data_IF_685627722660
#
_entry.id   IF_685627722660
#
_cell.length_a   1.000
_cell.length_b   1.000
_cell.length_c   1.000
_cell.angle_alpha   90.00
_cell.angle_beta   90.00
_cell.angle_gamma   90.00
#
_symmetry.space_group_name_H-M   'P 1'
#
loop_
_entity.id
_entity.type
_entity.pdbx_description
1 polymer ?
#
# COMPACT_ATOMS: atom_id res chain seq x y z
N UNK A 1 15.71 -1.64 17.42
CA UNK A 1 14.17 -0.47 17.61
C UNK A 1 13.34 -1.97 17.45
N UNK A 2 12.44 -2.29 18.76
CA UNK A 2 10.85 -2.91 18.27
C UNK A 2 10.27 -1.85 17.24
N UNK A 3 9.80 -2.79 16.02
CA UNK A 3 8.37 -2.08 15.89
C UNK A 3 7.78 -2.39 16.43
N UNK A 4 7.05 -1.09 16.86
CA UNK A 4 5.44 -0.85 17.63
C UNK A 4 4.69 -2.54 17.30
N UNK A 5 4.06 -3.29 18.64
CA UNK A 5 3.04 -4.51 18.16
C UNK A 5 2.29 -4.08 16.97
N UNK A 6 1.91 -2.24 17.19
CA UNK A 6 0.91 -2.38 16.53
C UNK A 6 1.25 -2.49 14.82
N UNK A 7 2.40 -2.13 14.34
CA UNK A 7 2.79 -2.09 12.78
C UNK A 7 2.78 -3.31 12.35
N UNK A 8 3.57 -4.59 13.45
CA UNK A 8 3.60 -5.82 13.11
C UNK A 8 2.30 -6.34 13.06
N UNK A 9 1.14 -6.02 13.59
CA UNK A 9 -0.23 -6.05 12.95
C UNK A 9 -0.48 -5.70 11.78
N UNK A 10 -0.19 -4.61 11.84
CA UNK A 10 -0.47 -3.91 10.22
C UNK A 10 0.06 -4.87 9.31
N UNK A 11 1.58 -5.25 9.28
CA UNK A 11 2.13 -5.47 7.90
C UNK A 11 1.60 -6.89 8.42
N UNK A 12 1.41 -7.67 9.00
CA UNK A 12 0.52 -9.12 8.95
C UNK A 12 -0.45 -8.86 8.44
N UNK A 13 -1.62 -8.09 8.57
CA UNK A 13 -2.78 -7.63 8.12
C UNK A 13 -3.08 -7.15 6.65
N UNK A 14 -1.92 -6.57 6.49
CA UNK A 14 -1.96 -6.02 4.82
C UNK A 14 -0.79 -6.81 4.07
N UNK A 15 -0.22 -8.08 4.57
CA UNK A 15 0.79 -9.13 3.46
C UNK A 15 -0.28 -9.60 2.75
N UNK A 16 -1.45 -9.65 3.42
CA UNK A 16 -2.46 -10.73 2.52
C UNK A 16 -3.33 -9.51 1.50
N UNK A 17 -2.84 -8.06 1.80
CA UNK A 17 -3.83 -7.60 0.41
C UNK A 17 -2.62 -7.36 -1.08
N UNK A 18 -1.28 -8.05 -0.56
CA UNK A 18 -0.67 -8.28 -1.82
C UNK A 18 -0.96 -9.00 -3.27
N UNK A 19 -1.74 -9.95 -3.22
CA UNK A 19 -2.22 -10.82 -4.23
C UNK A 19 -3.47 -10.08 -4.72
N UNK A 20 -3.89 -9.07 -4.34
CA UNK A 20 -5.25 -8.49 -4.82
C UNK A 20 -4.74 -7.61 -6.63
N UNK A 21 -6.07 -7.96 -7.14
CA UNK A 21 -5.29 -7.62 -8.45
C UNK A 21 -5.88 -5.83 -9.05
N UNK A 22 -5.10 -5.28 -8.07
CA UNK A 22 -5.31 -3.62 -8.20
C UNK A 22 -4.44 -2.97 -8.26
N UNK A 23 -4.81 -2.27 -8.96
CA UNK A 23 -3.29 -1.12 -9.25
C UNK A 23 -3.16 -0.15 -8.02
N UNK A 24 -2.44 0.78 -8.27
CA UNK A 24 -2.11 1.53 -7.26
C UNK A 24 -3.01 2.35 -6.61
N UNK A 25 -4.67 3.02 -7.53
CA UNK A 25 -5.28 4.05 -6.46
C UNK A 25 -6.46 2.82 -6.08
N UNK A 26 -6.72 2.15 -6.81
CA UNK A 26 -7.46 0.60 -5.86
C UNK A 26 -6.63 -0.09 -4.99
N UNK A 27 -5.66 -0.34 -4.77
CA UNK A 27 -4.93 -1.02 -3.97
C UNK A 27 -4.95 0.38 -2.33
N UNK A 28 -4.40 1.12 -2.71
CA UNK A 28 -4.51 2.12 -1.56
C UNK A 28 -5.76 2.23 -0.82
N UNK A 29 -6.42 1.91 -1.87
CA UNK A 29 -8.49 2.47 -1.71
C UNK A 29 -8.65 1.70 -0.15
N UNK A 30 -8.40 0.60 -0.97
CA UNK A 30 -9.17 -0.87 -0.24
C UNK A 30 -8.41 -0.86 1.23
N UNK A 31 -6.68 -0.71 1.13
CA UNK A 31 -6.26 -0.59 2.19
C UNK A 31 -6.88 0.79 3.05
N UNK A 32 -6.45 1.76 2.76
CA UNK A 32 -7.49 2.69 3.81
C UNK A 32 -8.84 2.53 4.25
N UNK A 33 -9.55 2.02 3.24
CA UNK A 33 -10.36 1.38 3.64
C UNK A 33 -10.47 0.53 5.14
N UNK A 34 -9.34 -0.35 5.00
CA UNK A 34 -8.87 -1.72 5.84
C UNK A 34 -8.88 -0.60 7.78
N UNK A 35 -7.18 0.02 7.02
CA UNK A 35 -6.97 0.87 8.18
C UNK A 35 -8.03 1.91 9.06
N UNK A 36 -8.79 2.10 8.25
CA UNK A 36 -10.30 3.17 8.96
C UNK A 36 -11.29 1.87 9.48
N UNK A 37 -10.97 1.20 9.15
CA UNK A 37 -12.16 0.29 10.13
C UNK A 37 -11.51 -0.18 11.77
N UNK A 38 -10.48 -0.64 11.92
CA UNK A 38 -9.31 -0.45 12.68
C UNK A 38 -8.97 0.81 13.72
N UNK A 39 -9.44 2.02 13.32
CA UNK A 39 -9.38 3.25 13.33
C UNK A 39 -7.71 3.43 13.08
N UNK A 40 -6.70 2.72 12.81
CA UNK A 40 -5.43 3.34 12.57
C UNK A 40 -5.35 4.81 11.33
N UNK A 41 -4.95 5.41 12.01
CA UNK A 41 -4.26 7.00 11.26
C UNK A 41 -3.83 6.94 10.18
N UNK A 42 -3.79 7.34 9.28
CA UNK A 42 -3.43 7.55 7.80
C UNK A 42 -3.68 8.51 7.00
N UNK A 43 -2.75 8.42 5.68
CA UNK A 43 -3.31 9.44 4.65
C UNK A 43 -3.04 8.48 3.51
N UNK A 44 -4.17 8.93 2.39
CA UNK A 44 -3.68 8.17 1.44
C UNK A 44 -2.84 9.43 0.33
N UNK A 45 -2.22 9.44 -0.39
CA UNK A 45 -1.28 9.94 -1.19
C UNK A 45 -1.17 10.01 -2.68
N UNK A 46 -1.30 10.93 -3.16
CA UNK A 46 -1.57 10.98 -4.81
C UNK A 46 0.33 11.58 -4.72
N UNK A 47 1.02 10.90 -5.78
CA UNK A 47 2.09 11.55 -6.23
C UNK A 47 2.70 11.21 -7.03
N UNK A 48 4.43 11.25 -7.04
CA UNK A 48 5.34 10.29 -8.14
C UNK A 48 6.29 10.10 -6.98
N UNK A 49 7.00 8.67 -7.60
CA UNK A 49 7.84 8.29 -7.22
C UNK A 49 9.26 8.08 -8.39
N UNK A 50 10.13 8.30 -7.72
CA UNK A 50 11.68 8.61 -8.73
C UNK A 50 12.47 7.17 -8.51
N UNK A 51 13.01 6.63 -9.02
CA UNK A 51 13.88 5.28 -8.94
C UNK A 51 15.28 5.62 -9.56
N UNK A 52 16.23 5.87 -8.28
CA UNK A 52 17.31 6.12 -8.37
C UNK A 52 18.49 5.37 -9.04
N UNK A 53 18.23 4.15 -9.28
CA UNK A 53 18.95 3.52 -10.14
C UNK A 53 18.67 3.75 -11.80
N UNK A 54 17.14 3.52 -12.26
CA UNK A 54 16.96 3.86 -13.50
C UNK A 54 16.56 5.91 -14.09
N UNK A 55 16.61 6.18 -12.90
CA UNK A 55 15.69 7.76 -13.49
C UNK A 55 14.60 7.52 -13.97
N UNK A 56 13.95 6.69 -13.72
CA UNK A 56 11.94 6.42 -14.34
C UNK A 56 11.18 7.48 -12.97
N UNK A 57 10.19 8.31 -13.43
CA UNK A 57 9.41 8.85 -12.68
C UNK A 57 8.18 7.88 -13.15
N UNK A 58 7.43 7.28 -11.85
CA UNK A 58 6.30 6.96 -11.86
C UNK A 58 4.93 8.05 -11.52
N UNK A 59 4.18 8.51 -12.38
CA UNK A 59 3.72 9.26 -12.09
C UNK A 59 2.07 9.07 -12.86
N UNK A 60 0.70 9.87 -12.10
CA UNK A 60 0.82 8.98 -10.82
C UNK A 60 0.54 8.18 -10.12
N UNK A 61 1.37 8.20 -8.94
CA UNK A 61 1.29 6.68 -8.21
C UNK A 61 0.74 7.13 -6.68
N UNK A 62 0.20 6.38 -6.43
CA UNK A 62 -0.67 6.22 -5.06
C UNK A 62 -0.28 5.18 -4.08
N UNK A 63 -0.64 5.59 -2.80
CA UNK A 63 0.72 4.71 -1.49
C UNK A 63 -0.08 5.44 -0.16
N UNK A 64 0.12 4.96 0.89
CA UNK A 64 -0.67 5.39 2.44
C UNK A 64 0.84 6.02 3.04
N UNK A 65 0.57 6.90 3.60
CA UNK A 65 1.25 7.48 4.89
C UNK A 65 0.87 6.90 6.33
N UNK A 66 1.94 6.83 6.98
CA UNK A 66 1.10 6.01 8.43
C UNK A 66 2.17 6.30 9.46
N UNK A 67 2.53 7.49 9.79
CA UNK A 67 3.43 7.70 10.59
C UNK A 67 4.82 7.96 10.02
N UNK A 68 5.83 7.51 9.78
CA UNK A 68 6.91 7.23 9.37
C UNK A 68 7.27 6.33 8.32
N UNK A 69 5.68 5.48 8.43
CA UNK A 69 5.78 4.39 7.69
C UNK A 69 5.52 4.67 6.25
N UNK A 70 5.90 4.74 4.82
CA UNK A 70 4.72 4.32 3.38
C UNK A 70 4.43 2.70 3.54
N UNK A 71 3.08 2.53 2.97
CA UNK A 71 2.48 1.60 2.43
C UNK A 71 2.49 1.55 1.16
N UNK A 72 3.38 0.76 0.23
CA UNK A 72 2.72 0.67 -1.26
C UNK A 72 3.52 -0.91 -1.59
N UNK A 73 2.54 -1.20 -2.22
CA UNK A 73 2.50 -2.66 -3.02
C UNK A 73 2.23 -3.02 -4.30
N UNK A 74 2.90 -1.96 -5.18
CA UNK A 74 2.22 -1.16 -6.15
C UNK A 74 2.81 -0.69 -6.97
N UNK A 75 4.06 -0.12 -6.66
CA UNK A 75 5.16 0.48 -6.93
C UNK A 75 5.95 -0.05 -7.92
N UNK A 76 6.18 -2.00 -7.70
CA UNK A 76 6.72 -2.79 -8.49
C UNK A 76 5.74 -2.81 -9.96
N UNK A 77 4.81 -2.81 -10.05
CA UNK A 77 4.05 -3.25 -11.33
C UNK A 77 4.21 -2.70 -12.28
N UNK A 78 4.76 -0.93 -11.95
CA UNK A 78 5.15 0.10 -13.18
C UNK A 78 6.74 0.00 -13.60
N UNK A 79 7.57 -0.16 -12.58
CA UNK A 79 8.75 0.01 -12.77
C UNK A 79 9.61 -0.63 -14.21
N UNK A 80 10.22 0.21 -14.45
CA UNK A 80 10.38 -0.86 -16.17
C UNK A 80 12.07 -1.33 -15.37
N UNK A 81 11.67 -2.35 -14.73
CA UNK A 81 13.42 -2.74 -14.70
C UNK A 81 13.64 -4.44 -15.07
N UNK A 82 14.49 -5.25 -15.14
CA UNK A 82 14.62 -6.62 -14.69
C UNK A 82 14.51 -6.86 -14.02
N UNK A 83 14.36 -8.47 -13.74
CA UNK A 83 13.74 -9.19 -12.61
C UNK A 83 14.75 -8.77 -11.71
N UNK A 84 15.94 -9.37 -12.02
CA UNK A 84 17.46 -9.21 -10.61
C UNK A 84 17.03 -7.83 -9.93
N UNK A 85 16.11 -6.68 -10.21
CA UNK A 85 16.46 -5.07 -9.85
C UNK A 85 15.01 -5.27 -9.49
N UNK A 86 13.91 -5.67 -9.55
CA UNK A 86 12.64 -5.46 -9.42
C UNK A 86 12.32 -5.95 -7.39
N UNK A 87 12.88 -7.14 -6.94
CA UNK A 87 13.01 -7.04 -5.95
C UNK A 87 13.74 -5.94 -4.71
N UNK A 88 14.96 -5.12 -5.58
CA UNK A 88 15.49 -4.05 -4.95
C UNK A 88 14.62 -2.71 -4.68
N UNK A 89 13.21 -2.93 -5.14
CA UNK A 89 12.63 -2.18 -5.16
C UNK A 89 11.27 -1.81 -3.97
N UNK A 90 11.27 -1.09 -3.60
CA UNK A 90 10.37 -0.82 -2.01
C UNK A 90 8.94 -1.70 -2.30
N UNK A 91 8.80 -2.36 -0.96
CA UNK A 91 7.23 -3.23 -1.26
C UNK A 91 6.64 -3.32 0.12
N UNK A 92 5.60 -3.36 0.09
CA UNK A 92 5.07 -3.46 1.64
C UNK A 92 4.93 -2.07 2.15
N UNK A 93 5.13 -2.45 3.77
CA UNK A 93 5.71 -1.44 4.56
C UNK A 93 6.93 -0.97 5.13
N UNK A 94 7.26 0.37 4.73
CA UNK A 94 9.26 0.53 5.12
C UNK A 94 9.04 2.32 5.17
N UNK A 95 10.12 2.29 5.61
CA UNK A 95 10.32 3.72 5.96
C UNK A 95 11.55 4.22 4.73
N UNK A 96 11.09 5.05 4.11
CA UNK A 96 12.12 5.80 2.71
C UNK A 96 13.17 5.16 2.55
N UNK A 97 13.79 4.34 1.45
CA UNK A 97 14.82 4.76 1.14
C UNK A 97 15.63 5.07 -0.32
N UNK A 98 16.03 6.70 -0.03
CA UNK A 98 16.08 7.74 -1.18
C UNK A 98 17.28 6.54 -2.03
N UNK A 99 17.86 6.16 -1.71
CA UNK A 99 18.84 5.10 -2.45
C UNK A 99 18.26 3.96 -3.11
N UNK A 100 17.03 4.32 -3.08
CA UNK A 100 16.19 3.01 -4.05
C UNK A 100 14.76 3.70 -4.79
N UNK A 101 14.54 4.57 -4.17
CA UNK A 101 13.13 5.45 -4.39
C UNK A 101 12.76 6.54 -3.59
N UNK A 102 12.39 7.87 -4.69
CA UNK A 102 12.14 8.81 -3.71
C UNK A 102 10.57 9.18 -3.97
N UNK A 103 10.45 9.51 -2.77
CA UNK A 103 8.53 9.68 -2.52
C UNK A 103 8.47 11.19 -2.76
N UNK A 104 7.32 12.03 -3.49
CA UNK A 104 7.07 13.12 -3.84
C UNK A 104 5.69 13.20 -3.33
N UNK A 105 5.20 13.47 -2.34
CA UNK A 105 3.77 14.05 -2.27
C UNK A 105 3.18 15.31 -3.21
N UNK A 106 2.27 14.90 -3.82
CA UNK A 106 1.59 16.35 -4.70
C UNK A 106 0.49 16.76 -3.78
N UNK A 107 -0.36 15.49 -3.28
CA UNK A 107 -1.95 16.10 -2.68
C UNK A 107 -1.99 14.96 -1.83
N UNK A 108 -3.00 14.62 -0.39
CA UNK A 108 -4.20 13.66 -0.22
C UNK A 108 -5.08 13.24 -0.77
N UNK A 109 -5.29 11.99 -1.53
CA UNK A 109 -6.59 12.19 -2.24
C UNK A 109 -7.19 11.43 -0.86
N UNK A 110 -8.63 12.06 -1.56
CA UNK A 110 -10.05 11.79 -0.71
C UNK A 110 -10.03 10.31 -0.12
N UNK A 111 -10.06 10.44 0.87
CA UNK A 111 -10.69 9.16 1.85
C UNK A 111 -12.55 8.82 1.35
N UNK A 112 -12.64 8.18 0.24
CA UNK A 112 -13.75 7.46 0.37
C UNK A 112 -14.44 6.50 1.03
N UNK A 113 -15.18 6.67 1.74
CA UNK A 113 -16.43 5.02 2.24
C UNK A 113 -17.29 3.97 1.12
N UNK A 114 -16.19 3.25 0.70
CA UNK A 114 -16.96 2.37 0.14
C UNK A 114 -17.16 1.00 0.29
N UNK A 115 -18.42 0.56 0.07
CA UNK A 115 -19.79 -0.25 0.63
C UNK A 115 -18.82 -1.68 0.10
N UNK A 116 -18.75 -2.35 1.57
CA UNK A 116 -18.15 -3.74 1.11
C UNK A 116 -18.77 -4.59 -0.19
N UNK A 117 -19.47 -3.99 -0.09
CA UNK A 117 -20.12 -4.93 -1.83
C UNK A 117 -19.24 -4.82 -3.07
N UNK A 118 -18.75 -3.53 -3.15
CA UNK A 118 -18.06 -2.56 -4.06
C UNK A 118 -16.72 -2.83 -4.20
N UNK A 119 -16.15 -3.62 -2.74
CA UNK A 119 -14.97 -3.64 -2.25
C UNK A 119 -14.71 -5.23 -3.09
N UNK A 120 -15.76 -5.83 -2.30
CA UNK A 120 -15.80 -7.24 -2.38
C UNK A 120 -15.63 -7.44 -4.16
N UNK A 121 -16.40 -6.39 -4.78
CA UNK A 121 -16.36 -6.78 -6.34
C UNK A 121 -15.06 -6.51 -6.88
N UNK A 122 -14.16 -5.36 -6.50
CA UNK A 122 -12.73 -5.09 -6.51
C UNK A 122 -11.65 -5.54 -6.64
N UNK A 123 -12.00 -6.82 -5.35
CA UNK A 123 -10.70 -7.85 -5.13
C UNK A 123 -11.42 -9.12 -5.76
N UNK A 124 -12.05 -9.46 -6.64
CA UNK A 124 -12.86 -10.49 -7.32
C UNK A 124 -12.87 -11.59 -5.84
N UNK A 125 -13.62 -10.63 -5.08
CA UNK A 125 -14.38 -11.95 -3.43
C UNK A 125 -12.54 -12.08 -2.64
N UNK A 126 -12.19 -11.40 -2.67
CA UNK A 126 -11.22 -11.69 -1.83
C UNK A 126 -11.11 -11.35 -0.24
N UNK A 127 -11.78 -9.96 -0.65
CA UNK A 127 -11.71 -9.27 0.46
C UNK A 127 -12.48 -9.70 1.64
N UNK A 128 -13.68 -10.55 1.74
CA UNK A 128 -14.55 -11.29 2.81
C UNK A 128 -13.78 -12.27 3.29
N UNK A 129 -13.05 -12.89 2.50
CA UNK A 129 -11.97 -14.07 3.18
C UNK A 129 -11.22 -13.00 4.14
N UNK A 130 -10.78 -12.22 3.79
CA UNK A 130 -9.82 -11.52 4.42
C UNK A 130 -10.48 -10.81 5.94
N UNK A 131 -11.33 -10.44 5.28
CA UNK A 131 -12.36 -9.81 6.79
C UNK A 131 -12.90 -11.26 8.15
N UNK A 132 -12.80 -12.70 7.37
CA UNK A 132 -13.19 -13.58 7.99
C UNK A 132 -11.71 -14.15 9.02
N UNK A 133 -10.85 -13.71 8.03
CA UNK A 133 -9.41 -14.30 8.87
C UNK A 133 -8.82 -13.36 10.10
N UNK A 134 -9.70 -12.01 9.90
CA UNK A 134 -8.92 -10.76 10.96
C UNK A 134 -10.00 -11.47 12.23
N UNK A 135 -11.32 -11.57 12.08
CA UNK A 135 -12.23 -11.65 13.03
C UNK A 135 -11.91 -12.75 14.49
N UNK A 136 -11.17 -13.51 13.01
CA UNK A 136 -11.02 -15.15 14.41
C UNK A 136 -9.47 -15.20 14.71
N UNK A 137 -9.15 -13.96 14.97
CA UNK A 137 -7.59 -13.85 15.55
C UNK A 137 -7.79 -12.76 17.45
N UNK A 138 -9.31 -12.58 17.28
CA UNK A 138 -9.30 -11.58 18.77
C UNK A 138 -10.44 -12.40 19.25
#
# INVERSE_FOLDING_TARGET
MSIASEVAYVCELLHKYDVLPLECDGHSMVVSCLLDRFCIPHQRIVGEVSLTGTGQIIRPHMWIEYGEYIIDYRLRMWAKTTADNLSLLPHGIFTEDKNQATYTAQSIAKKTVIPDTVIEFMTDGIWSKILQDITHKN
#
